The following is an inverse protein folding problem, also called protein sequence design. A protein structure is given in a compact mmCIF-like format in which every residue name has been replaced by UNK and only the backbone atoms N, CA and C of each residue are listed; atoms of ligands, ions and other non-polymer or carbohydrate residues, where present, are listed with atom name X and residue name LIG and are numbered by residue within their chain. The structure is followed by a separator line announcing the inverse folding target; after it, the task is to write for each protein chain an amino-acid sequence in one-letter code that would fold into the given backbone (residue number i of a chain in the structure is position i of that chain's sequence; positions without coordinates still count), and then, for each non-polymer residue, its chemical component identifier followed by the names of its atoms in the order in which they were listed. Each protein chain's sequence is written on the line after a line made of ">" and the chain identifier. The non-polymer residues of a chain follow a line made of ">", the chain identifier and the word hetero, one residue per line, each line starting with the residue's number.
data_IF_066484326733
#
_entry.id   IF_066484326733
#
_cell.length_a   1.000
_cell.length_b   1.000
_cell.length_c   1.000
_cell.angle_alpha   90.00
_cell.angle_beta   90.00
_cell.angle_gamma   90.00
#
_symmetry.space_group_name_H-M   'P 1'
#
loop_
_entity.id
_entity.type
_entity.pdbx_description
1 polymer ?
#
# COMPACT_ATOMS: atom_id res chain seq x y z
N UNK A 1 10.03 -12.86 24.27
CA UNK A 1 10.27 -11.66 24.00
C UNK A 1 11.19 -10.91 23.16
N UNK A 2 11.17 -10.16 22.44
CA UNK A 2 11.78 -9.31 21.47
C UNK A 2 12.74 -8.58 22.20
N UNK A 3 14.02 -8.83 21.26
CA UNK A 3 15.34 -7.96 22.23
C UNK A 3 15.23 -6.59 21.80
N UNK A 4 15.86 -5.49 22.74
CA UNK A 4 15.62 -4.32 22.49
C UNK A 4 16.09 -4.06 20.99
N UNK A 5 17.27 -4.90 20.06
CA UNK A 5 17.54 -4.42 18.84
C UNK A 5 16.59 -5.01 18.21
N UNK A 6 15.72 -5.82 18.17
CA UNK A 6 14.91 -6.38 17.00
C UNK A 6 13.75 -5.29 17.17
N UNK A 7 13.23 -4.93 18.82
CA UNK A 7 12.37 -4.12 18.63
C UNK A 7 12.69 -2.37 17.83
N UNK A 8 13.49 -1.68 18.00
CA UNK A 8 14.63 -0.64 17.22
C UNK A 8 14.54 -1.29 15.58
N UNK A 9 14.75 -2.05 15.25
CA UNK A 9 14.89 -2.26 13.91
C UNK A 9 13.44 -2.54 13.11
N UNK A 10 12.55 -3.23 14.15
CA UNK A 10 10.98 -3.43 13.77
C UNK A 10 10.45 -1.51 13.54
N UNK A 11 10.51 -0.95 14.66
CA UNK A 11 10.17 0.47 14.68
C UNK A 11 11.00 1.63 13.47
N UNK A 12 12.48 1.46 13.36
CA UNK A 12 12.79 1.99 12.28
C UNK A 12 12.34 1.25 10.90
N UNK A 13 11.83 -0.16 10.39
CA UNK A 13 11.30 0.12 9.34
C UNK A 13 10.21 0.73 9.57
N UNK A 14 8.99 0.35 10.78
CA UNK A 14 7.91 1.31 10.34
C UNK A 14 7.92 2.71 10.33
N UNK A 15 8.95 3.38 10.35
CA UNK A 15 8.96 4.67 10.41
C UNK A 15 9.44 4.85 8.93
N UNK A 16 10.28 4.08 8.18
CA UNK A 16 10.64 4.56 6.72
C UNK A 16 9.23 3.86 6.10
N UNK A 17 8.44 2.95 5.83
CA UNK A 17 7.12 2.88 5.39
C UNK A 17 6.33 3.83 5.77
N UNK A 18 6.22 4.41 7.13
CA UNK A 18 5.06 5.56 7.41
C UNK A 18 5.91 6.95 6.03
N UNK A 19 7.15 7.45 6.36
CA UNK A 19 7.65 8.28 5.42
C UNK A 19 7.59 8.19 4.12
N UNK A 20 7.62 7.26 3.58
CA UNK A 20 6.53 6.93 2.09
C UNK A 20 5.40 7.08 1.92
N UNK A 21 4.04 6.93 3.11
CA UNK A 21 3.13 7.51 2.56
C UNK A 21 2.76 8.75 3.26
N UNK A 22 3.50 9.29 4.13
CA UNK A 22 2.93 10.54 5.20
C UNK A 22 2.94 11.97 4.38
N UNK A 23 4.20 11.81 3.26
CA UNK A 23 4.24 13.49 2.60
C UNK A 23 3.38 13.44 1.27
N UNK A 24 2.29 12.09 0.83
CA UNK A 24 1.64 11.96 0.06
C UNK A 24 0.05 12.16 0.45
N UNK A 25 0.00 12.11 1.79
CA UNK A 25 -1.30 11.87 2.79
C UNK A 25 -2.65 12.93 1.74
N UNK A 26 -1.88 13.94 1.43
CA UNK A 26 -2.88 14.68 0.66
C UNK A 26 -3.36 13.97 -0.71
N UNK A 27 -2.90 13.20 -1.27
CA UNK A 27 -3.19 12.17 -2.52
C UNK A 27 -4.30 11.66 -2.33
N UNK A 28 -4.48 10.69 -0.75
CA UNK A 28 -5.14 10.16 -0.31
C UNK A 28 -6.33 10.66 -0.47
N UNK A 29 -6.14 11.76 0.31
CA UNK A 29 -7.18 12.85 1.00
C UNK A 29 -8.39 12.95 -0.23
N UNK A 30 -7.45 13.55 -1.85
CA UNK A 30 -8.38 14.48 -2.15
C UNK A 30 -8.88 12.77 -3.11
N UNK A 31 -8.62 12.09 -3.14
CA UNK A 31 -9.06 10.66 -3.79
C UNK A 31 -10.29 10.20 -2.78
N UNK A 32 -10.32 9.99 -1.27
CA UNK A 32 -11.51 9.87 -0.55
C UNK A 32 -11.77 10.62 -0.80
N UNK A 33 -12.15 11.84 -0.95
CA UNK A 33 -13.55 12.79 -1.44
C UNK A 33 -13.71 12.85 -2.72
N UNK A 34 -13.38 12.55 -3.81
CA UNK A 34 -13.38 11.85 -5.08
C UNK A 34 -14.80 10.79 -5.12
N UNK A 35 -14.19 9.91 -4.24
CA UNK A 35 -14.73 8.40 -4.16
C UNK A 35 -16.30 8.74 -2.85
N UNK A 36 -16.19 9.48 -1.93
CA UNK A 36 -16.82 9.82 -1.36
C UNK A 36 -18.04 10.54 -2.08
N UNK A 37 -17.58 11.45 -2.53
CA UNK A 37 -18.77 11.95 -3.30
C UNK A 37 -19.21 11.76 -4.61
N UNK A 38 -18.98 10.64 -5.44
CA UNK A 38 -19.16 10.45 -7.30
C UNK A 38 -19.25 9.52 -7.62
N UNK A 39 -19.15 8.34 -6.72
CA UNK A 39 -19.19 7.15 -6.86
C UNK A 39 -20.40 7.31 -6.80
N UNK A 40 -21.44 5.92 -7.47
CA UNK A 40 -22.60 5.55 -7.83
C UNK A 40 -23.39 5.43 -6.20
N UNK A 41 -22.92 5.21 -5.56
CA UNK A 41 -23.55 4.99 -3.57
C UNK A 41 -22.87 5.90 -3.28
N UNK A 42 -22.00 7.16 -3.41
CA UNK A 42 -21.28 8.87 -3.10
C UNK A 42 -22.96 9.70 -2.95
N UNK A 43 -22.29 10.67 -2.26
CA UNK A 43 -23.19 11.67 -1.97
C UNK A 43 -23.84 12.41 -3.00
N UNK A 44 -22.71 12.90 -4.04
CA UNK A 44 -23.70 13.50 -5.50
C UNK A 44 -23.06 12.67 -6.49
N UNK A 45 -23.28 11.94 -7.04
CA UNK A 45 -23.33 10.50 -7.19
C UNK A 45 -23.21 11.26 -9.12
N UNK A 46 -21.58 10.96 -9.84
CA UNK A 46 -21.53 11.83 -11.33
C UNK A 46 -20.56 10.46 -12.22
N UNK A 47 -21.07 9.75 -12.76
CA UNK A 47 -20.37 8.68 -13.33
C UNK A 47 -18.31 9.33 -14.26
N UNK A 48 -18.92 10.71 -14.98
CA UNK A 48 -17.47 11.61 -15.38
C UNK A 48 -16.37 11.55 -14.45
N UNK A 49 -16.96 12.44 -13.16
CA UNK A 49 -15.93 12.24 -11.78
C UNK A 49 -15.27 11.19 -11.35
N UNK A 50 -16.35 10.11 -10.99
CA UNK A 50 -16.10 8.87 -10.53
C UNK A 50 -14.86 8.02 -11.12
N UNK A 51 -14.78 8.03 -12.45
CA UNK A 51 -13.90 7.60 -13.44
C UNK A 51 -12.27 8.28 -13.01
N UNK A 52 -12.23 9.60 -12.49
CA UNK A 52 -10.90 9.38 -11.44
C UNK A 52 -10.48 8.74 -10.63
N UNK A 53 -11.51 7.79 -9.54
CA UNK A 53 -11.30 6.95 -8.50
C UNK A 53 -10.34 5.85 -8.93
N UNK A 54 -10.36 5.30 -10.28
CA UNK A 54 -9.52 3.92 -10.77
C UNK A 54 -7.94 4.39 -10.82
N UNK A 55 -8.10 5.37 -11.48
CA UNK A 55 -6.69 5.50 -12.26
C UNK A 55 -5.97 6.36 -10.67
N UNK A 56 -6.32 7.04 -10.39
CA UNK A 56 -5.84 8.10 -8.94
C UNK A 56 -5.37 6.17 -8.00
N UNK A 57 -5.92 5.16 -7.36
CA UNK A 57 -5.51 4.50 -6.81
C UNK A 57 -4.86 3.37 -7.56
N UNK A 58 -4.59 3.29 -8.49
CA UNK A 58 -4.21 1.99 -9.53
C UNK A 58 -2.60 2.95 -9.98
N UNK A 59 -2.63 4.03 -10.00
CA UNK A 59 -1.62 4.15 -10.70
C UNK A 59 -1.36 5.60 -9.92
N UNK A 60 -1.63 6.72 -9.58
CA UNK A 60 -1.51 7.70 -8.28
C UNK A 60 -0.74 7.88 -7.28
N UNK A 61 -1.27 6.63 -6.69
CA UNK A 61 -1.48 6.55 -5.18
C UNK A 61 -0.15 5.69 -5.27
N UNK A 62 0.22 4.85 -5.58
CA UNK A 62 1.35 3.76 -5.57
C UNK A 62 2.43 4.24 -6.44
N UNK A 63 2.29 4.95 -7.49
CA UNK A 63 3.51 6.06 -7.71
C UNK A 63 3.99 6.82 -7.50
N UNK A 64 3.25 7.47 -6.38
CA UNK A 64 3.28 8.79 -5.08
C UNK A 64 4.53 8.10 -4.10
N UNK A 65 4.28 6.74 -3.83
CA UNK A 65 4.89 6.20 -2.39
C UNK A 65 6.08 5.69 -3.44
N UNK A 66 6.20 5.09 -4.55
CA UNK A 66 7.57 4.73 -5.36
C UNK A 66 8.41 5.80 -5.37
N UNK A 67 7.73 6.93 -6.15
CA UNK A 67 8.73 8.54 -5.56
C UNK A 67 9.27 8.71 -4.77
N UNK A 68 8.46 8.68 -3.61
CA UNK A 68 8.60 9.04 -2.30
C UNK A 68 10.24 8.14 -1.68
N UNK A 69 9.96 6.98 -1.82
CA UNK A 69 10.71 5.92 -1.54
C UNK A 69 12.07 5.77 -1.92
N UNK A 70 12.07 5.82 -3.33
CA UNK A 70 13.15 6.31 -3.93
C UNK A 70 13.70 7.41 -3.10
N UNK A 71 13.18 8.31 -3.68
CA UNK A 71 13.74 10.25 -2.84
C UNK A 71 14.60 9.45 -1.79
N UNK A 72 14.19 8.87 -0.64
CA UNK A 72 14.55 9.06 0.43
C UNK A 72 15.96 8.08 0.63
N UNK A 73 15.99 7.21 -0.50
CA UNK A 73 17.42 6.21 -0.64
C UNK A 73 18.20 6.83 -1.47
N UNK A 74 18.15 7.96 -2.58
CA UNK A 74 18.94 8.12 -3.69
C UNK A 74 18.40 9.59 -4.33
N UNK A 75 18.03 10.71 -3.36
CA UNK A 75 17.68 11.89 -3.68
C UNK A 75 16.61 11.80 -4.79
N UNK A 76 16.68 13.20 -5.42
CA UNK A 76 15.56 13.57 -6.43
C UNK A 76 15.42 12.69 -7.77
N UNK A 77 17.05 11.96 -8.12
CA UNK A 77 16.83 11.02 -9.18
C UNK A 77 16.72 9.52 -8.66
N UNK A 78 16.15 9.03 -7.55
CA UNK A 78 16.17 8.20 -6.81
C UNK A 78 14.59 8.06 -7.05
N UNK A 79 13.99 9.35 -6.51
CA UNK A 79 12.39 9.77 -6.87
C UNK A 79 11.62 9.13 -8.19
N UNK A 80 12.92 9.81 -9.37
CA UNK A 80 12.49 9.30 -10.71
C UNK A 80 12.63 7.77 -10.76
N UNK A 81 13.56 7.48 -10.29
CA UNK A 81 13.81 6.39 -10.89
C UNK A 81 12.78 4.90 -10.22
N UNK A 82 12.89 5.00 -8.58
CA UNK A 82 11.70 4.46 -8.11
C UNK A 82 10.60 4.73 -8.21
N UNK A 83 9.84 5.83 -8.77
CA UNK A 83 8.63 6.11 -9.73
C UNK A 83 8.67 5.28 -11.25
N UNK A 84 9.93 5.38 -11.81
CA UNK A 84 9.57 4.36 -13.11
C UNK A 84 9.88 2.92 -12.53
N UNK A 85 10.52 2.28 -11.41
CA UNK A 85 10.35 1.17 -10.96
C UNK A 85 9.19 0.38 -10.53
N UNK A 86 8.20 1.15 -10.01
CA UNK A 86 7.01 1.25 -9.19
C UNK A 86 5.88 1.36 -10.27
N UNK A 87 6.15 1.78 -11.95
CA UNK A 87 5.82 1.51 -13.24
C UNK A 87 5.53 0.20 -13.32
N UNK A 88 6.29 -0.65 -13.29
CA UNK A 88 6.77 -2.09 -13.72
C UNK A 88 6.25 -3.19 -12.37
N UNK A 89 5.67 -2.54 -11.17
CA UNK A 89 4.90 -3.53 -10.54
C UNK A 89 3.60 -2.89 -10.77
N UNK A 90 2.99 -1.97 -10.94
CA UNK A 90 1.81 -1.82 -11.52
C UNK A 90 1.24 -2.49 -12.90
N UNK A 91 1.98 -2.62 -13.43
CA UNK A 91 1.24 -3.06 -14.98
C UNK A 91 1.58 -4.51 -14.78
N UNK A 92 2.74 -5.53 -13.62
CA UNK A 92 2.41 -7.09 -13.73
C UNK A 92 1.16 -7.85 -12.99
N UNK A 93 0.32 -6.50 -12.76
CA UNK A 93 -1.38 -7.13 -11.35
C UNK A 93 -2.56 -6.21 -11.68
N UNK A 94 -3.34 -6.94 -11.54
CA UNK A 94 -4.51 -6.05 -11.17
C UNK A 94 -5.07 -5.48 -9.82
N UNK A 95 -4.00 -5.91 -9.12
CA UNK A 95 -5.10 -4.92 -7.56
C UNK A 95 -3.53 -3.47 -7.45
N UNK A 96 -4.17 -3.00 -6.82
CA UNK A 96 -3.52 -1.70 -6.45
C UNK A 96 -2.29 -1.90 -5.87
N UNK A 97 -1.04 -1.56 -6.01
CA UNK A 97 0.71 -2.35 -5.37
C UNK A 97 1.28 -1.09 -4.43
N UNK A 98 0.50 -1.15 -4.29
CA UNK A 98 0.87 0.28 -2.15
C UNK A 98 2.25 -0.63 -2.05
N UNK A 99 2.08 -1.84 -1.54
CA UNK A 99 3.48 -2.81 -0.84
C UNK A 99 4.38 -3.33 -1.70
N UNK A 100 3.56 -3.34 -3.55
CA UNK A 100 4.91 -3.19 -4.58
C UNK A 100 5.43 -1.83 -4.44
N UNK A 101 4.93 -0.74 -4.55
CA UNK A 101 5.84 0.22 -4.75
C UNK A 101 6.72 0.53 -3.40
N UNK A 102 6.23 0.25 -2.29
CA UNK A 102 7.04 0.25 -1.11
C UNK A 102 8.39 -0.10 -1.34
N UNK A 103 8.05 -1.49 -1.57
CA UNK A 103 9.71 -2.39 -1.79
C UNK A 103 10.59 -2.02 -2.74
N UNK A 104 10.11 -1.64 -4.26
CA UNK A 104 10.26 -1.53 -5.21
C UNK A 104 10.80 0.12 -5.59
N UNK A 105 10.26 1.03 -5.08
CA UNK A 105 10.16 2.48 -4.95
C UNK A 105 12.22 2.48 -4.71
N UNK A 106 12.31 2.29 -3.63
CA UNK A 106 13.17 1.96 -2.28
C UNK A 106 14.69 1.56 -2.95
N UNK A 107 13.91 0.24 -3.71
CA UNK A 107 15.40 -0.52 -4.54
C UNK A 107 15.58 0.35 -5.78
N UNK A 108 14.57 0.77 -6.32
CA UNK A 108 15.26 1.76 -7.93
C UNK A 108 16.27 2.74 -7.51
N UNK A 109 15.73 3.41 -6.49
CA UNK A 109 16.74 4.58 -5.66
C UNK A 109 17.47 4.08 -5.29
N UNK A 110 18.70 2.94 -4.71
CA UNK A 110 19.27 2.32 -4.29
C UNK A 110 20.30 2.03 -5.23
N UNK A 111 19.44 1.63 -6.85
CA UNK A 111 20.12 1.21 -7.69
C UNK A 111 21.22 2.32 -8.65
N UNK A 112 20.42 3.45 -8.54
CA UNK A 112 20.56 4.76 -8.86
C UNK A 112 21.67 5.31 -8.49
N UNK A 113 21.69 5.32 -6.73
CA UNK A 113 22.26 5.80 -5.92
C UNK A 113 23.74 5.46 -5.79
N UNK A 114 23.83 4.16 -6.42
CA UNK A 114 24.94 3.15 -6.17
C UNK A 114 25.63 3.33 -7.34
N UNK A 115 25.41 3.46 -8.90
CA UNK A 115 25.77 4.27 -10.16
C UNK A 115 26.01 5.26 -9.97
N UNK A 116 25.57 6.06 -8.89
CA UNK A 116 26.02 7.37 -9.18
C UNK A 116 27.16 7.73 -8.24
N UNK A 117 27.41 7.13 -6.97
CA UNK A 117 28.69 6.69 -6.14
C UNK A 117 30.10 6.39 -7.21
N UNK A 118 29.51 5.52 -8.27
CA UNK A 118 30.53 4.93 -9.20
C UNK A 118 30.98 5.90 -9.98
N UNK A 119 29.96 6.62 -10.64
CA UNK A 119 30.40 7.46 -11.64
C UNK A 119 30.91 8.95 -10.82
N UNK A 120 31.33 9.56 -10.06
CA UNK A 120 31.40 10.51 -9.25
C UNK A 120 33.00 10.68 -9.21
N UNK A 121 32.92 11.97 -9.94
CA UNK A 121 34.30 12.33 -10.45
C UNK A 121 34.82 11.74 -11.71
N UNK A 122 34.03 11.27 -12.51
CA UNK A 122 34.62 10.21 -14.22
C UNK A 122 33.58 11.40 -14.74
N UNK A 123 32.75 12.00 -14.74
CA UNK A 123 32.19 12.98 -15.82
C UNK A 123 32.75 13.81 -16.05
N UNK A 124 32.83 14.29 -17.57
CA UNK A 124 33.44 15.60 -17.83
C UNK A 124 32.61 16.54 -17.41
N UNK A 125 32.94 17.94 -17.80
CA UNK A 125 31.85 18.57 -17.24
C UNK A 125 31.28 19.44 -18.85
N UNK A 126 30.14 19.34 -18.25
CA UNK A 126 29.04 19.71 -19.87
C UNK A 126 28.78 18.42 -20.40
N UNK A 127 28.90 17.28 -19.47
CA UNK A 127 28.00 15.61 -19.94
C UNK A 127 27.76 15.12 -18.53
N UNK A 128 27.45 16.45 -17.93
CA UNK A 128 26.65 16.10 -16.52
C UNK A 128 25.31 15.72 -16.80
N UNK A 129 24.24 16.05 -17.45
CA UNK A 129 23.09 16.28 -17.50
C UNK A 129 22.61 14.78 -18.20
N UNK A 130 23.48 15.01 -19.20
CA UNK A 130 23.59 13.45 -20.51
C UNK A 130 23.30 11.99 -19.28
N UNK A 131 25.12 12.10 -18.89
CA UNK A 131 24.89 10.52 -18.10
C UNK A 131 23.81 10.93 -17.22
N UNK A 132 23.27 11.89 -16.33
CA UNK A 132 22.59 11.71 -15.20
C UNK A 132 20.79 11.36 -16.02
N UNK A 133 20.86 11.99 -16.75
CA UNK A 133 19.43 11.40 -17.09
C UNK A 133 19.56 10.16 -17.95
N UNK A 134 20.49 9.96 -18.83
CA UNK A 134 20.47 8.44 -19.72
C UNK A 134 20.77 7.37 -18.66
N UNK A 135 21.39 7.32 -17.60
CA UNK A 135 21.45 6.98 -16.74
C UNK A 135 20.41 6.46 -15.81
N UNK A 136 19.46 7.50 -15.04
CA UNK A 136 18.57 7.08 -14.72
C UNK A 136 17.36 6.75 -15.83
N UNK A 137 17.13 6.49 -17.22
CA UNK A 137 16.31 6.54 -17.79
C UNK A 137 16.83 4.80 -17.95
N UNK A 138 17.70 4.56 -18.26
CA UNK A 138 18.20 2.92 -18.37
C UNK A 138 18.16 2.33 -16.75
N UNK A 139 18.73 2.34 -16.14
CA UNK A 139 18.81 1.52 -14.72
C UNK A 139 17.03 1.71 -14.50
N UNK A 140 16.12 2.75 -14.41
CA UNK A 140 14.72 2.99 -14.51
C UNK A 140 14.28 1.88 -15.29
N UNK A 141 14.97 1.69 -16.37
CA UNK A 141 13.77 0.63 -17.09
C UNK A 141 14.34 -0.55 -17.04
N UNK A 142 15.74 -0.91 -16.75
CA UNK A 142 16.06 -2.37 -16.16
C UNK A 142 15.23 -3.03 -15.39
N UNK A 143 15.33 -1.85 -13.62
CA UNK A 143 14.43 -2.17 -12.69
C UNK A 143 13.02 -2.19 -12.74
N UNK A 144 12.76 -1.84 -13.57
CA UNK A 144 11.26 -2.19 -14.14
C UNK A 144 10.70 -3.19 -14.90
N UNK A 145 11.69 -3.68 -15.67
CA UNK A 145 11.84 -4.92 -15.78
C UNK A 145 11.80 -5.98 -14.91
N UNK A 146 12.55 -5.98 -14.27
CA UNK A 146 12.83 -6.70 -13.25
C UNK A 146 11.87 -6.71 -12.16
N UNK A 147 10.96 -5.73 -11.96
CA UNK A 147 10.09 -5.45 -11.09
C UNK A 147 8.72 -6.27 -11.27
N UNK A 148 8.62 -6.01 -12.95
CA UNK A 148 7.34 -6.48 -13.81
C UNK A 148 7.32 -8.26 -13.55
N UNK A 149 8.41 -8.83 -13.80
CA UNK A 149 8.61 -10.38 -13.68
C UNK A 149 8.62 -10.96 -12.47
N UNK A 150 9.05 -10.32 -11.29
CA UNK A 150 9.07 -10.80 -10.05
C UNK A 150 7.95 -10.87 -8.99
N UNK A 151 7.42 -9.56 -9.04
CA UNK A 151 6.34 -8.88 -8.89
C UNK A 151 5.02 -10.04 -8.73
N UNK A 152 4.94 -10.36 -9.80
CA UNK A 152 3.64 -11.02 -10.14
C UNK A 152 3.54 -12.95 -9.62
N UNK A 153 4.69 -13.53 -9.66
CA UNK A 153 4.80 -14.39 -9.06
C UNK A 153 4.85 -14.49 -7.24
N UNK A 154 5.63 -13.74 -6.77
CA UNK A 154 5.46 -13.33 -5.58
C UNK A 154 4.17 -12.69 -4.65
N UNK A 155 3.72 -12.01 -5.54
CA UNK A 155 2.07 -11.59 -5.21
C UNK A 155 1.29 -13.28 -5.16
N UNK A 156 1.24 -13.90 -6.02
CA UNK A 156 0.66 -15.26 -6.38
C UNK A 156 0.90 -16.13 -5.29
N UNK A 157 2.36 -16.20 -4.42
CA UNK A 157 2.80 -17.19 -3.50
C UNK A 157 2.47 -16.26 -2.40
N UNK A 158 2.67 -15.55 -2.16
CA UNK A 158 1.76 -14.80 -0.46
C UNK A 158 0.43 -14.69 -0.93
N UNK A 159 0.05 -14.17 -1.81
CA UNK A 159 -1.66 -14.38 -1.44
C UNK A 159 -2.38 -16.08 -1.81
N UNK A 160 -1.39 -16.53 -2.48
CA UNK A 160 -1.71 -18.16 -2.18
C UNK A 160 -1.47 -18.86 -0.73
N UNK A 161 -0.58 -18.61 -0.22
CA UNK A 161 0.14 -18.62 1.20
C UNK A 161 -1.06 -18.16 2.17
N UNK A 162 -1.41 -16.75 2.33
CA UNK A 162 -2.81 -16.34 2.96
C UNK A 162 -3.89 -17.05 2.82
N UNK A 163 -3.96 -17.70 1.79
CA UNK A 163 -5.54 -18.35 1.03
C UNK A 163 -5.40 -19.57 1.97
N UNK A 164 -4.61 -20.38 1.89
CA UNK A 164 -4.29 -21.71 2.83
C UNK A 164 -4.16 -21.26 4.13
N UNK A 165 -4.07 -19.87 4.90
CA UNK A 165 -3.86 -20.22 6.06
C UNK A 165 -5.00 -19.56 6.56
N UNK A 166 -5.77 -18.95 6.03
CA UNK A 166 -7.17 -18.27 6.33
C UNK A 166 -8.04 -19.03 6.15
N UNK A 167 -8.03 -20.42 5.11
CA UNK A 167 -9.19 -21.39 4.58
C UNK A 167 -9.03 -22.79 5.45
N UNK A 168 -7.44 -22.96 6.60
CA UNK A 168 -6.97 -23.37 7.54
C UNK A 168 -7.90 -23.36 8.55
N UNK A 169 -7.57 -22.47 8.93
CA UNK A 169 -8.94 -21.44 10.63
C UNK A 169 -10.15 -21.43 10.22
N UNK A 170 -10.59 -21.64 8.52
CA UNK A 170 -12.20 -21.32 8.16
C UNK A 170 -12.16 -23.27 8.81
N UNK A 171 -11.65 -23.80 8.04
CA UNK A 171 -12.23 -25.23 7.96
C UNK A 171 -11.94 -25.96 9.60
N UNK A 172 -11.08 -25.48 10.30
CA UNK A 172 -11.51 -25.50 12.20
C UNK A 172 -12.59 -24.83 12.75
N UNK A 173 -12.82 -23.76 12.28
CA UNK A 173 -13.88 -23.70 12.78
C UNK A 173 -13.25 -22.53 13.60
N UNK A 174 -12.01 -22.00 13.68
CA UNK A 174 -11.76 -20.91 14.27
C UNK A 174 -11.79 -19.37 13.49
N UNK A 175 -12.33 -19.02 12.74
CA UNK A 175 -12.85 -17.44 12.42
C UNK A 175 -12.26 -16.56 13.06
N UNK A 176 -12.66 -16.33 14.23
CA UNK A 176 -11.80 -15.32 15.20
C UNK A 176 -10.65 -15.42 15.04
N UNK A 177 -9.69 -16.36 14.69
CA UNK A 177 -8.69 -15.88 14.78
C UNK A 177 -7.89 -15.39 13.48
N UNK A 178 -9.27 -15.04 12.45
CA UNK A 178 -8.45 -14.87 11.00
C UNK A 178 -7.97 -13.16 11.16
N UNK A 179 -8.09 -12.83 12.04
CA UNK A 179 -7.95 -11.48 12.27
C UNK A 179 -6.58 -11.07 12.58
N UNK A 180 -5.91 -12.00 13.79
CA UNK A 180 -4.78 -12.55 13.65
C UNK A 180 -3.90 -12.09 12.12
N UNK A 181 -3.87 -12.71 11.32
CA UNK A 181 -3.25 -12.41 10.08
C UNK A 181 -4.09 -11.19 9.13
N UNK A 182 -5.23 -10.88 8.50
CA UNK A 182 -6.44 -10.24 8.40
C UNK A 182 -5.32 -8.40 8.72
N UNK A 183 -5.25 -8.68 10.28
CA UNK A 183 -4.96 -7.11 10.78
C UNK A 183 -3.78 -6.50 10.15
N UNK A 184 -2.51 -7.31 10.79
CA UNK A 184 -1.41 -7.07 9.61
C UNK A 184 -0.93 -7.08 8.23
N UNK A 185 -2.25 -7.62 8.01
CA UNK A 185 -1.97 -7.54 6.37
C UNK A 185 -2.72 -6.45 5.45
N UNK A 186 -3.52 -5.88 6.24
CA UNK A 186 -4.43 -4.58 5.91
C UNK A 186 -3.22 -3.55 6.33
N UNK A 187 -2.28 -3.35 7.23
CA UNK A 187 -1.16 -2.54 7.42
C UNK A 187 -0.73 -2.56 5.88
N UNK A 188 -0.19 -3.66 5.79
CA UNK A 188 0.83 -3.67 3.82
C UNK A 188 -0.01 -3.63 3.01
N UNK A 189 -1.53 -3.44 2.93
CA UNK A 189 -2.20 -2.72 1.86
C UNK A 189 -2.50 -3.91 1.35
N UNK A 190 -2.37 -5.23 1.53
CA UNK A 190 -2.97 -6.73 1.00
C UNK A 190 -4.24 -6.98 1.27
N UNK A 191 -5.48 -6.32 1.79
CA UNK A 191 -6.56 -6.02 1.96
C UNK A 191 -7.11 -6.36 0.64
N UNK A 192 -6.70 -5.90 -0.70
CA UNK A 192 -7.52 -6.54 -1.58
C UNK A 192 -7.43 -7.95 -2.02
N UNK A 193 -5.88 -8.02 -1.54
CA UNK A 193 -5.61 -9.81 -2.15
C UNK A 193 -6.11 -10.48 -1.35
N UNK A 194 -6.69 -10.07 -0.33
CA UNK A 194 -7.21 -11.31 0.85
C UNK A 194 -8.63 -10.90 0.67
N UNK A 195 -9.21 -9.79 0.37
CA UNK A 195 -10.62 -10.07 -0.04
C UNK A 195 -10.78 -10.64 -1.43
N UNK A 196 -10.13 -10.40 -2.26
CA UNK A 196 -10.70 -10.75 -4.02
C UNK A 196 -10.19 -11.86 -4.15
N UNK A 197 -8.81 -12.62 -3.28
CA UNK A 197 -8.63 -13.47 -3.50
C UNK A 197 -9.44 -15.22 -2.23
N UNK A 198 -9.28 -14.60 -1.53
CA UNK A 198 -10.31 -15.28 -0.35
C UNK A 198 -11.39 -15.58 -0.18
N UNK A 199 -11.66 -14.12 0.45
CA UNK A 199 -13.14 -13.80 0.96
C UNK A 199 -14.37 -13.81 0.35
N UNK A 200 -14.02 -13.02 -0.94
CA UNK A 200 -15.35 -12.70 -1.81
C UNK A 200 -15.49 -14.48 -2.57
N UNK A 201 -14.51 -14.92 -2.75
CA UNK A 201 -14.73 -16.02 -3.75
C UNK A 201 -15.82 -17.41 -2.37
N UNK A 202 -15.19 -17.18 -1.17
CA UNK A 202 -15.52 -18.02 -0.35
C UNK A 202 -17.42 -17.43 0.10
N UNK A 203 -16.82 -16.55 0.12
CA UNK A 203 -18.41 -15.57 0.46
C UNK A 203 -19.84 -15.72 -0.78
N UNK A 204 -19.17 -15.90 -1.88
CA UNK A 204 -20.28 -15.82 -2.93
C UNK A 204 -20.60 -17.49 -2.76
N UNK A 205 -19.73 -18.09 -2.52
CA UNK A 205 -19.86 -19.66 -2.60
C UNK A 205 -21.01 -20.06 -1.76
N UNK A 206 -20.47 -19.30 -0.48
CA UNK A 206 -21.75 -19.59 0.77
C UNK A 206 -22.50 -18.75 1.18
N UNK A 207 -22.95 -17.62 -0.10
CA UNK A 207 -24.14 -17.38 0.11
C UNK A 207 -24.69 -17.62 -1.14
N UNK A 208 -24.36 -18.98 -2.29
CA UNK A 208 -25.15 -18.86 -3.26
C UNK A 208 -26.07 -20.14 -2.66
N UNK A 209 -25.50 -20.67 -1.38
CA UNK A 209 -25.80 -22.10 -0.66
C UNK A 209 -26.66 -21.93 0.60
N UNK A 210 -26.56 -20.84 1.14
CA UNK A 210 -26.98 -20.53 2.04
C UNK A 210 -27.84 -19.28 2.11
N UNK A 211 -27.98 -18.06 1.15
CA UNK A 211 -28.42 -16.92 1.10
C UNK A 211 -27.69 -15.76 1.77
N UNK A 212 -26.57 -16.07 2.56
CA UNK A 212 -25.85 -15.28 3.39
C UNK A 212 -24.10 -15.59 3.86
N UNK A 213 -23.30 -15.12 4.12
CA UNK A 213 -21.97 -15.21 3.94
C UNK A 213 -21.47 -14.40 5.34
N UNK A 214 -20.82 -14.80 6.54
CA UNK A 214 -20.03 -13.77 6.84
C UNK A 214 -18.79 -13.40 7.06
N UNK A 215 -18.07 -14.33 5.52
CA UNK A 215 -17.04 -13.95 5.01
C UNK A 215 -16.84 -12.10 4.64
N UNK A 216 -18.24 -11.53 3.84
CA UNK A 216 -18.06 -10.04 3.48
C UNK A 216 -18.25 -8.98 4.87
N UNK A 217 -18.27 -9.59 6.11
CA UNK A 217 -18.15 -8.88 7.28
C UNK A 217 -16.61 -9.16 7.86
N UNK A 218 -16.37 -9.76 7.41
CA UNK A 218 -14.78 -9.88 8.11
C UNK A 218 -13.57 -8.80 7.76
N UNK A 219 -13.60 -8.37 6.60
CA UNK A 219 -12.76 -7.37 7.06
C UNK A 219 -12.95 -5.75 6.11
N UNK A 220 -14.35 -5.68 5.85
CA UNK A 220 -15.03 -4.25 5.82
C UNK A 220 -16.01 -3.82 7.00
N UNK A 221 -15.42 -4.17 7.85
CA UNK A 221 -16.58 -3.27 9.33
C UNK A 221 -15.46 -2.52 9.95
N UNK A 222 -15.59 -1.28 9.85
CA UNK A 222 -15.54 -0.29 10.63
C UNK A 222 -15.50 -0.04 11.80
N UNK A 223 -16.41 -0.82 12.30
CA UNK A 223 -16.76 -0.66 14.10
C UNK A 223 -15.93 -1.39 15.07
N UNK A 224 -15.15 -2.24 14.85
CA UNK A 224 -13.86 -2.35 15.87
C UNK A 224 -12.82 -1.25 16.15
N UNK A 225 -12.21 -0.83 14.69
CA UNK A 225 -11.40 0.73 14.87
C UNK A 225 -11.97 1.90 15.36
N UNK A 226 -13.44 1.80 15.01
CA UNK A 226 -14.25 3.12 15.57
C UNK A 226 -14.08 3.08 16.87
N UNK A 227 -14.30 1.71 17.51
CA UNK A 227 -14.27 1.48 19.30
C UNK A 227 -12.91 1.55 20.19
N UNK A 228 -11.83 1.76 19.37
CA UNK A 228 -10.78 1.66 19.55
C UNK A 228 -10.61 2.80 19.96
N UNK A 229 -10.87 4.07 18.60
CA UNK A 229 -10.56 5.17 18.45
C UNK A 229 -11.24 6.24 19.56
N UNK A 230 -13.02 5.91 19.75
CA UNK A 230 -13.71 6.39 20.69
C UNK A 230 -13.32 6.08 22.08
N UNK A 231 -12.21 5.25 22.34
CA UNK A 231 -11.81 4.76 23.87
C UNK A 231 -10.37 5.53 23.61
N UNK A 232 -9.58 5.99 22.92
CA UNK A 232 -8.59 6.88 22.65
C UNK A 232 -9.24 8.35 23.07
N UNK A 233 -9.98 8.68 22.07
CA UNK A 233 -11.22 9.99 23.04
C UNK A 233 -11.40 10.39 24.31
N UNK A 234 -11.94 8.73 24.48
CA UNK A 234 -12.15 9.16 26.49
C UNK A 234 -11.16 9.07 27.59
N UNK A 235 -10.62 7.50 26.87
CA UNK A 235 -8.98 7.22 27.67
C UNK A 235 -7.95 7.39 27.57
N UNK A 236 -7.74 8.30 26.63
CA UNK A 236 -6.64 8.20 25.74
C UNK A 236 -5.36 9.66 26.52
N UNK A 237 -4.08 9.38 26.43
CA UNK A 237 -3.49 10.80 27.01
C UNK A 237 -2.40 10.92 25.93
N UNK A 238 -2.68 12.76 25.95
CA UNK A 238 -1.42 12.78 24.81
C UNK A 238 -1.88 13.31 23.54
N UNK A 239 -0.54 12.88 22.49
CA UNK A 239 -1.41 12.86 21.19
C UNK A 239 -2.16 12.15 20.64
N UNK A 240 -2.10 11.06 21.33
CA UNK A 240 -3.35 9.84 20.52
C UNK A 240 -4.79 10.47 20.86
N UNK A 241 -5.00 11.14 22.29
CA UNK A 241 -6.34 11.64 22.37
C UNK A 241 -6.42 12.54 21.30
N UNK A 242 -5.80 13.53 21.17
CA UNK A 242 -5.59 14.91 20.38
C UNK A 242 -5.95 14.15 18.86
N UNK A 243 -5.73 13.29 18.48
CA UNK A 243 -5.70 12.90 16.91
C UNK A 243 -7.05 11.91 17.04
N UNK A 244 -6.94 11.08 18.05
CA UNK A 244 -8.20 10.27 17.82
C UNK A 244 -9.87 11.09 17.26
N UNK A 245 -10.07 11.95 17.72
CA UNK A 245 -11.12 12.38 16.75
C UNK A 245 -11.41 12.97 15.47
N UNK A 246 -10.71 13.49 15.16
CA UNK A 246 -10.34 13.61 13.84
C UNK A 246 -9.77 12.02 12.82
N UNK A 247 -9.19 11.30 13.88
CA UNK A 247 -9.20 10.16 12.63
C UNK A 247 -10.52 9.18 12.93
N UNK A 248 -11.11 9.19 13.99
CA UNK A 248 -12.84 8.94 14.04
C UNK A 248 -13.38 8.98 13.02
N UNK A 249 -13.53 10.41 12.43
CA UNK A 249 -14.43 10.49 11.92
C UNK A 249 -14.04 10.43 10.20
N UNK A 250 -12.52 10.12 9.93
CA UNK A 250 -11.90 9.51 8.40
C UNK A 250 -12.49 8.42 8.80
N UNK A 251 -12.15 7.46 9.54
CA UNK A 251 -12.18 6.09 9.77
C UNK A 251 -13.54 5.37 9.39
N UNK A 252 -14.60 5.82 9.90
CA UNK A 252 -16.10 5.66 9.84
C UNK A 252 -16.81 6.41 8.95
N UNK A 253 -16.77 7.74 8.42
CA UNK A 253 -17.33 8.02 7.36
C UNK A 253 -16.18 7.70 6.03
N UNK A 254 -15.15 8.07 6.15
CA UNK A 254 -14.15 7.89 5.20
C UNK A 254 -14.13 6.41 4.56
N UNK A 255 -14.44 5.86 5.43
CA UNK A 255 -14.36 4.11 4.99
C UNK A 255 -12.63 3.55 4.96
N UNK A 256 -12.10 4.40 5.13
CA UNK A 256 -10.53 4.18 5.51
C UNK A 256 -10.52 3.61 6.77
N UNK A 257 -9.87 2.07 6.35
CA UNK A 257 -9.96 1.28 7.78
C UNK A 257 -8.49 0.71 8.04
#
# INVERSE_FOLDING_TARGET
>A
MISPDAKIKIQNFGRFLSNMVMPNIGAFIAWGFITALFIPTGWLPNETLASMVGPMITYLLPLLIGYTGGKLVGGDRGAVVGAITTMGVIVGTDIPMFMGAMMVGPMGGWAIKKFDNYIDGKVKSGFEMLVNNFSAGIIGMLCAILAFIFIGPFVKILSGGLAAGVNFLVSAHLLPLTSIFVEPAKILFLNNAINHGIFSPLGIQQASETGQSIFFLIEANPGPGLGILLAYMVFGKGTARQTAGGASIIHFFGGIH
#
